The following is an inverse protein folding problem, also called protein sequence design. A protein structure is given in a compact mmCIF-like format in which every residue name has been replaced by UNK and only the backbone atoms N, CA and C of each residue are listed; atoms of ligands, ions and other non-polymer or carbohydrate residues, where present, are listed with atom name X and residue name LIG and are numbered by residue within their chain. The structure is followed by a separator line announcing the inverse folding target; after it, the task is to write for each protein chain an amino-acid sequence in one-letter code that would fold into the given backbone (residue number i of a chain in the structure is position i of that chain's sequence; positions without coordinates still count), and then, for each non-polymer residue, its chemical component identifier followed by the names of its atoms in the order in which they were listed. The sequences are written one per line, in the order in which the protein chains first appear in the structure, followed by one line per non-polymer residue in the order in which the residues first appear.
data_IF_461654420506
#
_entry.id   IF_461654420506
#
_cell.length_a   1.000
_cell.length_b   1.000
_cell.length_c   1.000
_cell.angle_alpha   90.00
_cell.angle_beta   90.00
_cell.angle_gamma   90.00
#
_symmetry.space_group_name_H-M   'P 1'
#
loop_
_entity.id
_entity.type
_entity.pdbx_description
1 polymer ?
#
# COMPACT_ATOMS: atom_id res chain seq x y z
N UNK A 1 4.80 -16.85 2.77
CA UNK A 1 3.94 -16.07 3.13
C UNK A 1 3.40 -15.22 3.10
N UNK A 2 1.99 -15.00 3.83
CA UNK A 2 1.06 -14.26 3.23
C UNK A 2 1.73 -12.62 2.98
N UNK A 3 1.88 -12.45 2.24
CA UNK A 3 1.95 -10.84 1.78
C UNK A 3 0.85 -10.08 1.98
N UNK A 4 1.18 -8.71 2.94
CA UNK A 4 0.26 -8.04 3.21
C UNK A 4 0.22 -6.83 1.42
N UNK A 5 -0.78 -7.50 0.75
CA UNK A 5 -0.68 -6.55 0.11
C UNK A 5 -2.01 -5.96 -0.83
N UNK A 6 -1.54 -4.45 -1.31
CA UNK A 6 -2.67 -3.58 -0.94
C UNK A 6 -2.20 -2.30 -2.37
N UNK A 7 -2.10 -2.76 -3.80
CA UNK A 7 -1.73 -1.73 -4.97
C UNK A 7 -1.77 -0.69 -4.82
N UNK A 8 -3.17 -0.41 -4.74
CA UNK A 8 -3.71 1.30 -4.33
C UNK A 8 -3.49 2.10 -3.02
N UNK A 9 -2.90 1.82 -1.79
CA UNK A 9 -2.13 1.85 -0.73
C UNK A 9 -0.85 2.25 -1.05
N UNK A 10 -0.04 1.47 -1.69
CA UNK A 10 1.17 1.94 -2.39
C UNK A 10 1.09 2.67 -3.35
N UNK A 11 0.25 2.87 -4.04
CA UNK A 11 0.51 4.15 -4.86
C UNK A 11 0.65 5.35 -4.31
N UNK A 12 -0.83 5.29 -3.52
CA UNK A 12 -0.99 6.44 -2.18
C UNK A 12 0.06 6.86 -1.63
N UNK A 13 1.24 6.18 -1.47
CA UNK A 13 1.98 6.33 -0.10
C UNK A 13 3.01 6.67 -0.82
N UNK A 14 3.33 5.98 -2.38
CA UNK A 14 3.98 6.78 -2.97
C UNK A 14 3.93 7.72 -3.60
N UNK A 15 3.01 8.63 -4.14
CA UNK A 15 2.27 9.56 -4.06
C UNK A 15 2.62 11.06 -3.28
N UNK A 16 2.41 10.06 -2.02
CA UNK A 16 2.64 11.05 -1.00
C UNK A 16 4.08 11.58 -0.67
N UNK A 17 5.05 10.97 -0.94
CA UNK A 17 6.62 10.65 -0.97
C UNK A 17 7.10 10.61 1.04
N UNK A 18 8.57 9.94 0.38
CA UNK A 18 8.74 9.87 1.67
C UNK A 18 9.14 10.92 3.00
N UNK A 19 8.54 10.58 3.53
CA UNK A 19 8.75 11.59 5.77
C UNK A 19 7.05 12.24 5.23
N UNK A 20 6.42 12.17 4.70
CA UNK A 20 4.99 12.36 4.94
C UNK A 20 3.84 11.42 5.74
N UNK A 21 3.23 12.28 6.57
CA UNK A 21 1.90 11.65 7.18
C UNK A 21 0.82 11.71 6.87
N UNK A 22 0.12 10.84 6.66
CA UNK A 22 -0.99 10.33 5.75
C UNK A 22 -2.43 9.60 6.31
N UNK A 23 -3.23 9.77 5.61
CA UNK A 23 -4.01 8.76 6.71
C UNK A 23 -4.38 8.30 4.98
N UNK A 24 -4.37 6.48 5.62
CA UNK A 24 -4.22 5.58 4.49
C UNK A 24 -5.11 4.42 4.92
N UNK A 25 -6.27 4.02 3.65
CA UNK A 25 -6.44 2.72 3.95
C UNK A 25 -5.94 1.99 3.73
N UNK A 26 -5.79 0.74 4.08
CA UNK A 26 -5.07 -0.91 3.65
C UNK A 26 -5.94 -1.75 3.81
N UNK A 27 -5.48 -2.92 3.08
CA UNK A 27 -6.12 -4.28 3.00
C UNK A 27 -7.87 -4.17 2.72
N UNK A 28 -8.40 -5.03 3.24
CA UNK A 28 -9.49 -5.43 2.96
C UNK A 28 -10.20 -5.44 1.06
N UNK A 29 -9.58 -5.12 0.37
CA UNK A 29 -9.93 -4.95 -0.94
C UNK A 29 -10.01 -6.36 -1.97
N UNK A 30 -9.34 -7.13 -1.77
CA UNK A 30 -9.38 -8.47 -2.31
C UNK A 30 -10.66 -9.60 -3.17
N UNK A 31 -11.31 -9.34 -1.26
CA UNK A 31 -12.57 -10.50 -1.15
C UNK A 31 -13.17 -9.69 -0.32
N UNK A 32 -14.63 -10.32 -0.25
CA UNK A 32 -15.63 -9.91 0.96
C UNK A 32 -14.80 -10.73 2.20
N UNK A 33 -13.93 -11.80 1.96
CA UNK A 33 -13.24 -12.77 3.09
C UNK A 33 -12.48 -12.19 3.39
N UNK A 34 -12.06 -11.09 3.05
CA UNK A 34 -10.65 -10.16 3.24
C UNK A 34 -10.81 -8.97 4.39
N UNK A 35 -12.30 -9.30 5.05
CA UNK A 35 -13.02 -7.93 5.64
C UNK A 35 -12.87 -6.84 5.37
N UNK A 36 -13.29 -6.12 6.25
CA UNK A 36 -13.33 -4.25 5.57
C UNK A 36 -11.71 -3.83 5.68
N UNK A 37 -11.72 -2.39 4.72
CA UNK A 37 -10.26 -2.12 4.83
C UNK A 37 -10.07 -0.82 6.11
N UNK A 38 -8.90 -1.26 6.95
CA UNK A 38 -8.42 -0.07 7.74
C UNK A 38 -7.84 0.95 7.27
N UNK A 39 -8.30 2.14 8.20
CA UNK A 39 -8.21 3.42 7.90
C UNK A 39 -7.17 3.76 9.34
N UNK A 40 -6.06 4.28 8.88
CA UNK A 40 -5.06 4.42 9.72
C UNK A 40 -4.13 5.25 9.75
N UNK A 41 -3.66 6.21 10.63
CA UNK A 41 -2.64 7.36 10.01
C UNK A 41 -0.80 6.62 10.25
N UNK A 42 -0.33 6.75 9.09
CA UNK A 42 0.93 6.27 8.54
C UNK A 42 1.95 7.37 8.68
N UNK A 43 3.59 7.16 8.76
CA UNK A 43 4.20 7.97 8.13
C UNK A 43 4.91 6.95 6.72
N UNK A 44 5.15 7.48 5.87
CA UNK A 44 6.02 6.99 4.66
C UNK A 44 7.50 6.95 5.10
N UNK A 45 8.09 5.95 4.96
CA UNK A 45 9.19 5.45 5.53
C UNK A 45 10.05 5.35 4.40
N UNK A 46 9.48 4.84 3.26
CA UNK A 46 10.29 4.20 2.30
C UNK A 46 9.35 4.00 1.07
N UNK A 47 9.73 4.16 -0.14
CA UNK A 47 8.74 3.97 -1.46
C UNK A 47 9.57 4.01 -2.71
N UNK A 48 9.86 2.52 -3.41
CA UNK A 48 10.27 2.13 -4.67
C UNK A 48 9.53 2.17 -5.82
N UNK A 49 9.57 2.23 -6.89
CA UNK A 49 8.97 2.48 -7.95
C UNK A 49 9.47 0.83 -8.76
N UNK A 50 8.60 -0.64 -8.56
CA UNK A 50 8.91 -1.47 -9.16
C UNK A 50 8.36 -1.30 -10.53
N UNK A 51 8.90 -0.72 -11.52
CA UNK A 51 9.53 -1.44 -12.39
C UNK A 51 9.56 -2.58 -13.16
N UNK A 52 8.99 -3.63 -13.58
CA UNK A 52 9.58 -4.84 -13.75
C UNK A 52 10.78 -5.19 -14.19
N UNK A 53 11.15 -6.27 -12.77
CA UNK A 53 12.18 -7.39 -13.23
C UNK A 53 12.22 -8.80 -13.11
N UNK A 54 11.04 -8.48 -13.92
CA UNK A 54 9.93 -9.93 -14.52
C UNK A 54 9.15 -10.03 -15.50
N UNK A 55 9.42 -8.68 -16.36
CA UNK A 55 9.00 -8.63 -17.59
C UNK A 55 9.28 -9.92 -18.83
N UNK A 56 10.21 -10.51 -18.74
CA UNK A 56 10.53 -11.48 -19.94
C UNK A 56 10.85 -12.82 -19.40
#
# INVERSE_FOLDING_TARGET
MPYFWDPQAAKTAHAAGVGSNILLEVGGKSSSKAGQPLVIEVKVIWTENQSSKWAD
#
